data_IF_161123369509
#
_entry.id   IF_161123369509
#
_cell.length_a   1.000
_cell.length_b   1.000
_cell.length_c   1.000
_cell.angle_alpha   90.00
_cell.angle_beta   90.00
_cell.angle_gamma   90.00
#
_symmetry.space_group_name_H-M   'P 1'
#
loop_
_entity.id
_entity.type
_entity.pdbx_description
1 polymer ?
#
# COMPACT_ATOMS: atom_id res chain seq x y z
N UNK A 1 6.33 0.85 8.05
CA UNK A 1 4.97 0.12 8.91
C UNK A 1 3.93 0.87 6.90
N UNK A 2 2.94 -0.15 6.98
CA UNK A 2 2.67 -0.03 5.86
C UNK A 2 1.77 1.40 5.28
N UNK A 3 1.68 2.02 4.12
CA UNK A 3 0.25 2.32 3.64
C UNK A 3 -0.32 1.70 2.71
N UNK A 4 -1.80 1.78 3.48
CA UNK A 4 -2.83 0.90 3.18
C UNK A 4 -4.16 1.81 2.48
N UNK A 5 -4.50 1.42 0.86
CA UNK A 5 -5.98 1.61 0.78
C UNK A 5 -6.73 0.63 1.08
N UNK A 6 -7.79 1.25 1.57
CA UNK A 6 -9.06 0.46 2.08
C UNK A 6 -10.47 0.48 1.84
N UNK A 7 -11.37 0.08 1.40
CA UNK A 7 -12.45 0.19 0.74
C UNK A 7 -13.37 0.43 2.01
N UNK A 8 -13.34 1.19 2.67
CA UNK A 8 -14.00 0.93 4.02
C UNK A 8 -14.80 2.37 4.23
N UNK A 9 -15.75 2.94 5.19
CA UNK A 9 -16.50 4.16 5.75
C UNK A 9 -15.65 3.95 7.20
N UNK A 10 -14.64 5.30 6.73
CA UNK A 10 -13.86 5.46 7.90
C UNK A 10 -14.57 5.47 9.40
N UNK A 11 -15.45 5.98 9.29
CA UNK A 11 -16.44 6.03 10.48
C UNK A 11 -16.49 5.13 11.34
N UNK A 12 -16.17 3.70 10.74
CA UNK A 12 -16.57 2.08 11.35
C UNK A 12 -15.15 1.78 12.09
N UNK A 13 -13.82 2.54 10.98
CA UNK A 13 -12.78 1.87 11.68
C UNK A 13 -12.04 1.83 12.47
N UNK A 14 -11.58 1.02 13.35
CA UNK A 14 -10.85 0.43 14.50
C UNK A 14 -9.36 1.08 14.48
N UNK A 15 -9.04 2.14 14.74
CA UNK A 15 -7.72 2.79 14.75
C UNK A 15 -7.87 3.12 15.84
N UNK A 16 -6.37 4.02 15.86
CA UNK A 16 -5.94 4.82 16.88
C UNK A 16 -6.75 6.47 16.79
N UNK A 17 -6.64 6.33 15.42
CA UNK A 17 -7.01 8.31 15.08
C UNK A 17 -7.96 7.81 13.61
N UNK A 18 -8.71 8.59 13.50
CA UNK A 18 -9.44 8.67 11.79
C UNK A 18 -9.04 10.45 11.41
N UNK A 19 -8.62 10.49 10.52
CA UNK A 19 -8.61 12.15 10.02
C UNK A 19 -10.47 12.74 9.61
N UNK A 20 -10.33 13.90 9.91
CA UNK A 20 -11.60 14.61 9.60
C UNK A 20 -11.33 15.96 8.49
N UNK A 21 -11.53 15.73 7.20
CA UNK A 21 -11.06 16.65 6.43
C UNK A 21 -12.12 18.25 6.15
N UNK A 22 -11.44 18.68 7.56
CA UNK A 22 -12.20 19.33 8.37
C UNK A 22 -12.33 21.21 7.36
N UNK A 23 -12.73 22.07 7.59
CA UNK A 23 -12.77 23.54 7.37
C UNK A 23 -11.77 24.48 8.60
N UNK A 24 -11.59 25.37 8.24
CA UNK A 24 -10.34 26.32 9.25
C UNK A 24 -11.43 26.59 10.07
N UNK A 25 -12.65 27.02 10.38
CA UNK A 25 -13.66 26.98 11.64
C UNK A 25 -13.83 25.91 12.30
N UNK A 26 -14.06 24.76 12.20
CA UNK A 26 -13.75 23.68 12.58
C UNK A 26 -15.60 23.06 12.80
N UNK A 27 -16.58 23.79 11.76
CA UNK A 27 -17.47 23.68 11.91
C UNK A 27 -18.01 21.86 11.29
N UNK A 28 -19.21 21.70 12.00
CA UNK A 28 -19.74 20.33 11.01
C UNK A 28 -19.73 20.76 9.70
N UNK A 29 -19.41 20.27 8.55
CA UNK A 29 -19.72 19.99 7.45
C UNK A 29 -20.63 19.08 7.03
N UNK A 30 -20.44 19.27 5.04
CA UNK A 30 -20.89 18.09 4.13
C UNK A 30 -20.02 16.81 4.35
N UNK A 31 -20.45 15.64 3.58
CA UNK A 31 -19.61 14.75 3.24
C UNK A 31 -19.02 13.93 4.28
N UNK A 32 -17.66 13.44 4.72
CA UNK A 32 -17.16 12.49 5.52
C UNK A 32 -16.61 13.75 6.97
N UNK A 33 -16.78 14.96 6.76
CA UNK A 33 -17.32 15.87 7.52
C UNK A 33 -18.52 15.63 8.48
N UNK A 34 -19.06 15.83 8.54
CA UNK A 34 -20.40 15.06 8.36
C UNK A 34 -21.02 13.91 9.03
N UNK A 35 -20.58 13.17 8.27
CA UNK A 35 -20.38 11.72 9.12
C UNK A 35 -19.90 11.52 10.08
N UNK A 36 -18.43 12.23 10.19
CA UNK A 36 -17.44 11.96 11.49
C UNK A 36 -18.74 12.99 12.63
N UNK A 37 -18.71 14.05 12.93
CA UNK A 37 -19.66 14.45 13.35
C UNK A 37 -20.79 13.56 13.93
N UNK A 38 -21.88 13.27 13.03
CA UNK A 38 -22.85 12.17 13.54
C UNK A 38 -22.45 10.98 14.02
N UNK A 39 -21.55 10.26 13.33
CA UNK A 39 -21.16 9.10 14.03
C UNK A 39 -20.41 9.05 15.53
N UNK A 40 -19.37 10.70 15.71
CA UNK A 40 -19.07 10.58 17.24
C UNK A 40 -19.73 11.03 18.11
N UNK A 41 -21.60 11.90 18.06
CA UNK A 41 -22.45 12.65 18.64
C UNK A 41 -22.04 14.00 18.16
N UNK A 42 -22.77 14.57 17.52
CA UNK A 42 -23.02 15.87 16.96
C UNK A 42 -22.38 16.99 17.88
N UNK A 43 -23.27 16.84 19.39
CA UNK A 43 -23.11 17.71 19.94
C UNK A 43 -21.68 17.92 20.47
N UNK A 44 -21.67 16.62 21.21
CA UNK A 44 -20.19 16.37 21.89
C UNK A 44 -18.65 17.24 21.13
N UNK A 45 -18.47 16.27 19.95
CA UNK A 45 -18.12 16.67 18.80
C UNK A 45 -18.22 18.39 18.36
N UNK A 46 -18.59 18.83 17.74
CA UNK A 46 -19.10 20.55 18.10
C UNK A 46 -18.62 20.86 19.39
N UNK A 47 -19.08 20.71 20.54
CA UNK A 47 -18.22 21.71 21.82
C UNK A 47 -17.06 21.21 22.02
N UNK A 48 -16.24 20.25 21.23
CA UNK A 48 -15.01 19.83 21.61
C UNK A 48 -14.52 20.85 20.78
N UNK A 49 -14.89 20.78 19.14
CA UNK A 49 -13.36 21.84 18.29
C UNK A 49 -14.24 23.15 18.61
N UNK A 50 -15.18 23.71 19.25
CA UNK A 50 -15.69 24.84 19.26
C UNK A 50 -14.20 25.56 20.13
N UNK A 51 -13.61 25.01 20.90
CA UNK A 51 -12.86 24.99 22.00
C UNK A 51 -10.96 24.95 21.46
N UNK A 52 -10.94 24.37 20.05
CA UNK A 52 -9.39 24.38 19.70
C UNK A 52 -9.61 25.47 18.21
N UNK A 53 -10.88 25.98 17.58
CA UNK A 53 -11.35 26.98 16.42
C UNK A 53 -10.95 28.46 17.07
N UNK A 54 -9.98 28.55 15.69
CA UNK A 54 -9.67 28.61 14.11
C UNK A 54 -8.69 28.23 14.20
N UNK A 55 -8.84 27.32 12.91
CA UNK A 55 -7.12 26.68 12.60
C UNK A 55 -7.18 27.31 11.43
N UNK A 56 -5.83 27.42 10.67
CA UNK A 56 -5.44 28.06 9.67
C UNK A 56 -4.76 26.48 8.52
N UNK A 57 -5.36 26.92 7.39
CA UNK A 57 -5.02 25.75 5.90
C UNK A 57 -3.86 25.29 6.17
N UNK A 58 -3.27 24.12 6.32
CA UNK A 58 -2.08 23.29 6.76
C UNK A 58 -1.97 22.95 7.75
N UNK A 59 -3.21 23.56 8.89
CA UNK A 59 -3.17 22.93 10.83
C UNK A 59 -4.05 21.73 10.64
N UNK A 60 -3.60 21.04 11.88
CA UNK A 60 -4.23 20.15 12.71
C UNK A 60 -4.38 19.93 13.78
N UNK A 61 -5.38 20.09 14.95
CA UNK A 61 -5.67 19.53 15.98
C UNK A 61 -6.96 18.24 16.31
N UNK A 62 -6.26 17.84 17.49
CA UNK A 62 -7.49 16.70 17.34
C UNK A 62 -8.42 16.81 18.93
N UNK A 63 -9.30 15.44 18.91
CA UNK A 63 -10.03 15.61 19.80
C UNK A 63 -10.32 13.88 20.02
N UNK A 64 -10.69 13.72 21.10
CA UNK A 64 -11.83 12.51 21.52
C UNK A 64 -12.15 12.12 20.59
N UNK A 65 -12.57 10.27 20.06
CA UNK A 65 -14.04 10.36 19.13
C UNK A 65 -14.76 9.76 19.47
N UNK A 66 -15.19 9.89 20.94
CA UNK A 66 -16.29 9.97 21.84
C UNK A 66 -17.37 8.97 21.07
N UNK A 67 -18.17 8.60 20.63
CA UNK A 67 -19.03 7.31 20.14
C UNK A 67 -18.65 7.13 18.66
N UNK A 68 -17.13 6.98 18.21
CA UNK A 68 -16.76 6.67 17.32
C UNK A 68 -15.92 5.27 17.67
N UNK A 69 -15.36 4.08 16.54
CA UNK A 69 -14.33 2.95 17.11
C UNK A 69 -13.20 3.41 17.20
N UNK A 70 -13.06 4.56 16.77
CA UNK A 70 -11.59 5.32 17.20
C UNK A 70 -11.24 5.93 18.53
N UNK A 71 -10.22 5.74 18.51
CA UNK A 71 -10.12 6.64 19.89
C UNK A 71 -10.10 8.36 19.53
N UNK A 72 -9.68 8.54 18.72
CA UNK A 72 -9.42 9.94 18.24
C UNK A 72 -9.85 10.57 17.15
N UNK A 73 -10.36 11.46 16.74
CA UNK A 73 -10.42 12.11 15.80
C UNK A 73 -9.37 13.54 15.34
N UNK A 74 -7.92 13.65 13.91
CA UNK A 74 -7.69 14.73 13.95
C UNK A 74 -8.71 14.93 12.76
N UNK A 75 -8.49 16.41 13.13
CA UNK A 75 -9.02 17.48 12.32
C UNK A 75 -7.55 18.36 11.61
N UNK A 76 -7.84 17.89 10.40
CA UNK A 76 -7.08 18.59 9.33
C UNK A 76 -7.58 19.57 8.50
N UNK A 77 -7.03 20.74 8.37
CA UNK A 77 -7.76 21.95 7.47
C UNK A 77 -7.27 21.57 6.04
N UNK A 78 -7.96 21.04 4.99
CA UNK A 78 -7.18 21.31 3.76
C UNK A 78 -7.34 22.26 3.21
N UNK A 79 -6.71 22.80 1.93
CA UNK A 79 -6.87 23.97 0.92
C UNK A 79 -8.20 23.57 0.35
N UNK A 80 -8.80 25.40 -0.19
CA UNK A 80 -9.65 24.70 -1.36
C UNK A 80 -9.31 25.11 -2.68
N UNK A 81 -9.20 24.00 -3.83
CA UNK A 81 -8.51 24.34 -4.63
C UNK A 81 -8.80 25.39 -5.85
N UNK A 82 -7.15 25.95 -6.49
CA UNK A 82 -7.61 27.17 -6.99
C UNK A 82 -6.45 26.92 -8.42
N UNK A 83 -7.16 26.48 -9.21
CA UNK A 83 -6.49 26.40 -10.40
C UNK A 83 -5.34 27.66 -10.78
N UNK A 84 -5.69 28.91 -10.41
CA UNK A 84 -4.75 29.83 -10.64
C UNK A 84 -3.26 29.94 -9.59
N UNK A 85 -3.25 28.98 -8.53
CA UNK A 85 -2.86 28.67 -7.32
C UNK A 85 -1.98 27.36 -7.03
N UNK A 86 -1.47 26.72 -8.26
CA UNK A 86 -1.79 24.75 -8.32
C UNK A 86 -0.17 24.72 -6.93
N UNK A 87 0.52 25.66 -7.37
CA UNK A 87 2.22 25.38 -6.27
C UNK A 87 1.88 25.94 -4.88
N UNK A 88 0.31 26.71 -4.19
CA UNK A 88 0.48 26.94 -3.04
C UNK A 88 -0.82 25.74 -2.61
N UNK A 89 -1.81 25.39 -3.26
CA UNK A 89 -2.83 24.15 -3.32
C UNK A 89 -2.01 23.28 -2.69
N UNK A 90 -1.21 22.46 -3.73
CA UNK A 90 -0.39 21.92 -3.39
C UNK A 90 0.45 21.41 -2.17
N UNK A 91 1.20 22.62 -1.77
CA UNK A 91 1.94 22.90 -0.50
C UNK A 91 0.83 22.86 0.58
N UNK A 92 0.19 23.24 0.78
CA UNK A 92 -0.67 23.73 1.77
C UNK A 92 -1.21 22.34 1.77
N UNK A 93 -1.72 21.42 1.13
CA UNK A 93 -2.36 19.89 1.08
C UNK A 93 -1.27 19.25 1.37
N UNK A 94 0.00 19.05 1.16
CA UNK A 94 1.11 18.42 1.42
C UNK A 94 1.64 18.49 3.13
N UNK A 95 1.21 20.02 3.31
CA UNK A 95 1.43 20.36 4.87
C UNK A 95 0.42 19.73 5.85
N UNK A 96 -1.14 20.18 5.22
CA UNK A 96 -2.25 19.16 6.06
C UNK A 96 -1.72 18.00 6.54
N UNK A 97 -1.44 17.07 5.44
CA UNK A 97 -1.09 15.39 5.53
C UNK A 97 0.20 15.27 6.47
N UNK A 98 1.31 16.15 6.61
CA UNK A 98 2.28 16.55 7.52
C UNK A 98 1.56 16.61 8.96
N UNK A 99 1.22 17.99 8.74
CA UNK A 99 0.32 18.17 10.91
C UNK A 99 -0.12 16.91 10.61
N UNK A 100 -1.06 16.19 10.54
CA UNK A 100 -1.83 15.21 10.88
C UNK A 100 -1.44 14.03 11.38
N UNK A 101 -0.24 14.12 10.37
CA UNK A 101 0.86 12.48 11.01
C UNK A 101 1.81 12.56 11.74
N UNK A 102 1.98 14.28 11.96
CA UNK A 102 2.85 14.51 13.03
C UNK A 102 1.88 14.82 14.17
N UNK A 103 0.95 15.03 14.35
CA UNK A 103 0.31 15.20 15.49
C UNK A 103 0.20 13.44 15.92
N UNK A 104 -0.05 13.31 15.17
CA UNK A 104 -0.13 11.86 15.56
C UNK A 104 0.87 10.94 16.33
N UNK A 105 2.00 11.15 16.02
CA UNK A 105 3.16 10.88 16.01
C UNK A 105 3.41 11.50 17.60
N UNK A 106 3.27 12.87 17.86
CA UNK A 106 3.56 13.23 19.34
C UNK A 106 2.43 12.69 20.23
N UNK A 107 1.20 11.99 19.48
CA UNK A 107 0.51 11.40 20.89
C UNK A 107 0.74 9.87 20.80
N UNK A 108 1.93 9.45 20.03
CA UNK A 108 2.52 8.31 20.32
C UNK A 108 1.09 6.99 19.21
N UNK A 109 0.34 7.64 18.61
CA UNK A 109 -0.36 6.45 17.86
C UNK A 109 0.34 5.83 16.79
N UNK A 110 -0.63 4.83 17.12
CA UNK A 110 -0.27 3.38 15.93
C UNK A 110 -0.45 3.11 14.66
N UNK A 111 -2.19 3.95 14.44
CA UNK A 111 -3.30 3.46 13.13
C UNK A 111 -3.50 5.07 12.80
N UNK A 112 -3.65 5.10 11.67
CA UNK A 112 -4.29 6.64 11.68
C UNK A 112 -5.29 6.38 10.43
N UNK A 113 -6.06 6.84 10.22
CA UNK A 113 -6.84 6.93 8.86
C UNK A 113 -7.45 8.11 7.88
N UNK A 114 -6.90 8.31 6.91
CA UNK A 114 -7.06 9.79 6.11
C UNK A 114 -8.35 8.98 4.95
N UNK A 115 -9.08 10.12 5.07
CA UNK A 115 -10.06 10.35 3.60
C UNK A 115 -8.85 11.20 2.88
N UNK A 116 -9.20 10.91 1.43
CA UNK A 116 -8.80 12.00 0.74
C UNK A 116 -9.00 13.83 1.08
N UNK A 117 -8.65 14.04 0.81
CA UNK A 117 -8.45 15.32 2.03
C UNK A 117 -8.71 16.38 0.46
N UNK A 118 -9.93 17.40 0.44
CA UNK A 118 -9.81 18.77 0.11
C UNK A 118 -10.34 17.98 -1.70
N UNK A 119 -10.36 16.67 -2.08
CA UNK A 119 -11.03 16.10 -2.94
C UNK A 119 -12.41 15.94 -3.18
N UNK A 120 -13.36 16.48 -2.30
CA UNK A 120 -14.71 16.28 -2.49
C UNK A 120 -14.71 17.52 -2.86
N UNK A 121 -15.95 18.72 -2.05
CA UNK A 121 -15.74 20.23 -2.15
C UNK A 121 -15.35 20.87 -2.16
N UNK A 122 -14.22 20.73 -1.68
CA UNK A 122 -13.13 21.69 -2.37
C UNK A 122 -12.59 21.96 -3.88
N UNK A 123 -12.96 20.66 -4.15
CA UNK A 123 -12.39 20.48 -5.58
C UNK A 123 -11.30 20.06 -5.93
N UNK A 124 -10.35 19.67 -5.28
CA UNK A 124 -9.07 19.12 -5.89
C UNK A 124 -9.16 17.86 -6.60
N UNK A 125 -8.32 17.74 -7.96
CA UNK A 125 -8.48 17.06 -8.81
C UNK A 125 -7.86 15.79 -7.83
N UNK A 126 -8.88 14.54 -7.93
CA UNK A 126 -8.71 13.27 -7.08
C UNK A 126 -7.19 12.57 -7.12
N UNK A 127 -7.10 12.41 -8.89
CA UNK A 127 -5.47 11.84 -9.21
C UNK A 127 -4.44 12.49 -8.55
N UNK A 128 -4.42 13.93 -8.48
CA UNK A 128 -3.44 14.94 -7.98
C UNK A 128 -3.40 14.61 -6.67
N UNK A 129 -4.30 14.95 -5.54
CA UNK A 129 -4.72 14.89 -4.44
C UNK A 129 -4.69 13.42 -3.80
N UNK A 130 -4.85 12.24 -4.84
CA UNK A 130 -4.14 10.79 -4.33
C UNK A 130 -2.57 11.09 -4.02
N UNK A 131 -1.93 11.23 -5.25
CA UNK A 131 -0.24 11.14 -5.23
C UNK A 131 0.13 12.12 -4.59
N UNK A 132 -0.31 13.48 -4.34
CA UNK A 132 0.32 14.28 -2.76
C UNK A 132 0.17 13.45 -1.56
N UNK A 133 -1.23 12.85 -1.43
CA UNK A 133 -1.56 11.75 -0.01
C UNK A 133 -0.07 10.78 0.67
N UNK A 134 -0.18 9.96 -1.03
CA UNK A 134 0.73 9.29 -0.57
C UNK A 134 2.50 9.41 -1.07
N UNK A 135 2.65 10.73 -1.28
CA UNK A 135 3.91 11.16 -1.68
C UNK A 135 3.71 11.83 0.11
N UNK A 136 3.25 12.26 0.80
CA UNK A 136 3.40 13.12 1.81
C UNK A 136 3.34 11.95 3.20
N UNK A 137 2.77 11.18 2.87
CA UNK A 137 2.54 9.53 3.83
C UNK A 137 3.80 8.97 3.63
N UNK A 138 4.68 8.51 2.62
CA UNK A 138 5.45 7.82 2.41
C UNK A 138 6.46 8.64 3.34
N UNK A 139 6.74 9.74 3.06
CA UNK A 139 7.77 10.73 3.27
C UNK A 139 7.85 10.50 4.70
N UNK A 140 6.36 10.25 5.20
CA UNK A 140 6.80 10.38 7.02
C UNK A 140 6.69 8.95 7.38
N UNK A 141 6.63 8.21 6.54
CA UNK A 141 6.59 6.22 6.63
C UNK A 141 8.83 6.28 7.14
N UNK A 142 9.17 6.88 6.24
CA UNK A 142 10.67 6.48 6.43
C UNK A 142 11.43 7.27 7.86
N UNK A 143 10.92 8.15 8.25
CA UNK A 143 11.50 8.16 9.93
C UNK A 143 10.69 7.31 10.70
N UNK A 144 9.41 7.07 10.50
CA UNK A 144 8.08 6.89 11.68
C UNK A 144 7.55 5.53 11.40
N UNK A 145 7.14 4.82 12.56
CA UNK A 145 6.37 3.50 12.37
C UNK A 145 5.09 3.55 12.91
N UNK A 146 3.96 4.13 11.95
CA UNK A 146 2.70 3.71 12.09
C UNK A 146 2.07 3.04 10.88
N UNK A 147 0.80 2.41 11.36
CA UNK A 147 0.10 2.01 10.36
C UNK A 147 -0.89 2.98 10.00
N UNK A 148 -0.51 3.45 8.55
CA UNK A 148 -1.41 4.48 7.80
C UNK A 148 -1.97 3.95 6.47
N UNK A 149 -3.58 4.30 6.84
CA UNK A 149 -4.99 4.40 5.97
C UNK A 149 -5.26 5.17 5.05
N UNK A 150 -5.53 4.66 3.43
CA UNK A 150 -6.25 5.74 2.74
C UNK A 150 -8.01 4.89 2.92
N UNK A 151 -8.66 5.90 3.34
CA UNK A 151 -10.13 5.29 3.11
C UNK A 151 -11.00 5.60 1.94
N UNK A 152 -11.48 4.90 1.50
CA UNK A 152 -11.99 5.31 0.06
C UNK A 152 -13.75 4.76 0.90
N UNK A 153 -15.15 5.67 0.89
CA UNK A 153 -16.37 5.25 0.70
C UNK A 153 -16.68 4.17 0.03
N UNK A 154 -16.20 4.32 -1.36
CA UNK A 154 -16.43 3.56 -2.50
C UNK A 154 -15.13 3.84 -3.74
N UNK A 155 -15.24 2.88 -5.07
CA UNK A 155 -14.38 3.14 -5.66
C UNK A 155 -14.65 4.44 -6.57
N UNK A 156 -16.11 5.00 -6.51
CA UNK A 156 -15.42 6.51 -7.66
C UNK A 156 -14.91 7.79 -6.41
N UNK A 157 -14.53 7.38 -5.70
CA UNK A 157 -13.61 8.07 -4.44
C UNK A 157 -12.20 7.75 -4.83
N UNK A 158 -11.84 7.01 -5.58
CA UNK A 158 -10.90 6.36 -5.94
C UNK A 158 -10.08 6.67 -7.46
N UNK A 159 -9.23 7.48 -7.83
CA UNK A 159 -8.94 7.61 -8.89
C UNK A 159 -7.24 7.43 -9.33
N UNK A 160 -6.98 6.29 -9.88
CA UNK A 160 -5.64 6.54 -10.02
C UNK A 160 -5.10 7.08 -11.23
N UNK A 161 -3.65 7.35 -11.40
CA UNK A 161 -3.27 8.22 -12.64
C UNK A 161 -3.77 7.26 -14.06
N UNK A 162 -3.97 7.63 -14.70
CA UNK A 162 -5.11 7.14 -16.12
C UNK A 162 -3.91 6.26 -17.25
N UNK A 163 -2.84 7.12 -16.90
CA UNK A 163 -1.85 6.54 -17.82
C UNK A 163 -1.80 4.82 -17.01
N UNK A 164 -1.39 4.76 -15.79
CA UNK A 164 -0.93 3.23 -15.06
C UNK A 164 -1.94 2.49 -15.78
N UNK A 165 -3.34 2.75 -15.62
CA UNK A 165 -4.79 1.88 -16.25
C UNK A 165 -4.39 1.21 -17.45
N UNK A 166 -4.36 2.13 -18.49
CA UNK A 166 -4.21 2.63 -19.87
C UNK A 166 -3.22 1.44 -19.95
N UNK A 167 -1.75 1.71 -19.72
CA UNK A 167 -0.82 0.52 -20.21
C UNK A 167 -0.55 -0.93 -19.85
N UNK A 168 -1.51 -0.84 -18.16
CA UNK A 168 -1.84 -2.49 -17.97
C UNK A 168 -3.19 -2.51 -18.76
N UNK A 169 -4.08 -2.21 -19.53
CA UNK A 169 -5.08 -2.84 -20.22
C UNK A 169 -4.73 -3.15 -21.52
N UNK A 170 -3.86 -1.98 -22.01
CA UNK A 170 -2.93 -2.78 -23.37
C UNK A 170 -2.17 -4.17 -23.18
N UNK A 171 -1.62 -3.59 -22.15
CA UNK A 171 -0.97 -5.14 -22.35
C UNK A 171 -1.37 -6.37 -21.97
N UNK A 172 -2.31 -6.48 -21.22
CA UNK A 172 -4.03 -7.12 -21.19
C UNK A 172 -4.49 -7.47 -22.43
N UNK A 173 -4.99 -6.87 -22.77
CA UNK A 173 -5.82 -7.23 -24.19
C UNK A 173 -4.80 -7.76 -25.46
N UNK A 174 -3.25 -7.22 -25.35
CA UNK A 174 -2.20 -8.21 -26.17
C UNK A 174 -2.13 -9.43 -25.81
N UNK A 175 -2.30 -9.82 -24.50
CA UNK A 175 -2.30 -11.26 -24.39
C UNK A 175 -0.45 -11.30 -24.02
N UNK A 176 0.04 -10.54 -23.98
CA UNK A 176 1.51 -10.35 -24.06
C UNK A 176 2.10 -11.51 -23.32
N UNK A 177 1.13 -11.94 -21.74
CA UNK A 177 1.76 -12.44 -20.67
C UNK A 177 1.49 -14.03 -21.15
N UNK A 178 0.69 -14.15 -22.21
CA UNK A 178 0.77 -15.63 -23.03
C UNK A 178 2.28 -16.10 -23.55
N UNK A 179 3.05 -15.05 -23.91
CA UNK A 179 4.08 -15.18 -24.76
C UNK A 179 5.49 -15.59 -23.95
N UNK A 180 5.09 -15.02 -23.04
CA UNK A 180 6.67 -15.58 -22.08
C UNK A 180 6.23 -17.57 -22.54
N UNK A 181 7.69 -17.50 -23.01
CA UNK A 181 7.78 -19.27 -23.29
C UNK A 181 8.10 -20.06 -22.14
N UNK A 182 7.04 -20.34 -21.88
CA UNK A 182 7.78 -21.62 -20.85
C UNK A 182 8.41 -22.08 -21.49
N UNK A 183 9.63 -22.08 -20.40
CA UNK A 183 10.62 -23.06 -21.01
C UNK A 183 10.96 -24.62 -21.40
N UNK A 184 9.71 -25.19 -21.00
CA UNK A 184 9.73 -26.41 -20.91
C UNK A 184 10.19 -26.85 -22.92
N UNK A 185 9.55 -26.31 -23.61
CA UNK A 185 9.91 -26.69 -25.01
C UNK A 185 11.44 -26.85 -25.84
N UNK A 186 12.33 -26.42 -24.67
CA UNK A 186 13.93 -26.16 -24.99
C UNK A 186 14.72 -27.55 -24.53
N UNK A 187 14.06 -28.15 -23.80
CA UNK A 187 15.28 -29.38 -23.14
C UNK A 187 15.16 -30.62 -24.68
N UNK A 188 16.37 -30.68 -24.54
CA UNK A 188 16.96 -31.93 -25.78
C UNK A 188 16.13 -33.24 -25.22
N UNK A 189 15.51 -34.07 -26.22
CA UNK A 189 14.98 -35.41 -25.61
C UNK A 189 16.02 -36.17 -24.61
N UNK A 190 16.93 -35.78 -25.03
CA UNK A 190 18.68 -36.94 -24.31
C UNK A 190 18.44 -35.98 -22.94
N UNK A 191 17.97 -35.09 -22.25
CA UNK A 191 17.93 -34.19 -21.37
C UNK A 191 16.58 -34.91 -20.45
N UNK A 192 15.44 -34.94 -20.97
CA UNK A 192 14.50 -35.04 -20.60
C UNK A 192 14.67 -36.83 -20.22
N UNK A 193 15.05 -37.44 -20.68
CA UNK A 193 15.53 -38.86 -20.63
C UNK A 193 16.54 -39.15 -19.39
N UNK A 194 17.54 -38.36 -19.35
CA UNK A 194 18.65 -38.05 -18.10
C UNK A 194 17.57 -37.57 -16.78
N UNK A 195 16.83 -36.57 -16.56
CA UNK A 195 15.69 -36.45 -16.05
C UNK A 195 15.05 -37.38 -15.43
N UNK A 196 14.56 -38.33 -16.26
CA UNK A 196 13.41 -39.57 -16.15
C UNK A 196 14.09 -40.56 -15.29
N UNK A 197 16.03 -40.30 -15.24
CA UNK A 197 16.26 -41.70 -14.83
C UNK A 197 15.87 -41.51 -13.17
N UNK A 198 14.89 -41.78 -12.50
CA UNK A 198 15.18 -41.72 -11.20
C UNK A 198 15.69 -42.59 -10.48
N UNK A 199 16.64 -41.56 -9.86
CA UNK A 199 17.66 -42.47 -8.98
C UNK A 199 17.36 -42.45 -7.58
N UNK A 200 17.56 -43.87 -6.93
CA UNK A 200 16.96 -44.05 -5.83
C UNK A 200 16.57 -43.23 -4.75
N UNK A 201 15.10 -44.08 -4.40
CA UNK A 201 14.45 -44.11 -3.20
C UNK A 201 13.77 -42.13 -2.96
N UNK A 202 13.05 -42.43 -1.96
CA UNK A 202 12.24 -40.79 -1.58
C UNK A 202 13.45 -40.41 -0.55
N UNK A 203 13.96 -41.42 -0.05
CA UNK A 203 15.02 -40.94 1.14
C UNK A 203 16.21 -39.41 0.06
N UNK A 204 15.98 -40.05 -0.83
CA UNK A 204 17.53 -39.11 -1.60
C UNK A 204 17.35 -37.98 -2.00
N UNK A 205 15.35 -37.69 -2.29
CA UNK A 205 14.80 -36.35 -2.69
C UNK A 205 15.05 -35.58 -1.17
N UNK A 206 14.34 -36.73 -0.31
CA UNK A 206 14.34 -35.53 0.77
C UNK A 206 15.44 -35.08 1.45
N UNK A 207 16.50 -35.83 1.19
CA UNK A 207 17.41 -35.36 1.61
C UNK A 207 18.45 -34.41 1.19
N UNK A 208 18.16 -34.09 -0.25
CA UNK A 208 18.43 -32.89 -1.51
C UNK A 208 17.84 -31.88 -1.75
N UNK A 209 16.89 -31.59 -0.87
CA UNK A 209 15.99 -30.24 -0.89
C UNK A 209 16.77 -28.81 -1.58
N UNK A 210 16.01 -28.12 -1.78
CA UNK A 210 16.67 -26.80 -2.77
C UNK A 210 16.70 -25.89 -1.56
N UNK A 211 17.61 -24.61 -1.58
CA UNK A 211 17.57 -23.69 -0.75
C UNK A 211 16.44 -23.41 -0.45
N UNK A 212 15.97 -23.64 0.88
CA UNK A 212 14.82 -22.59 1.92
C UNK A 212 14.23 -21.49 1.07
N UNK A 213 12.98 -20.67 1.12
CA UNK A 213 12.52 -19.17 0.96
C UNK A 213 13.46 -18.73 1.42
N UNK A 214 13.51 -18.51 2.90
CA UNK A 214 13.82 -17.22 3.95
C UNK A 214 15.32 -17.23 3.43
N UNK A 215 16.38 -18.32 3.32
CA UNK A 215 17.43 -18.10 3.58
C UNK A 215 17.74 -18.17 1.86
N UNK A 216 17.67 -18.10 0.60
CA UNK A 216 17.03 -17.45 -0.75
C UNK A 216 16.73 -15.97 -0.95
N UNK A 217 15.89 -15.53 -0.20
CA UNK A 217 15.54 -14.07 0.52
C UNK A 217 16.61 -13.53 1.07
N UNK A 218 17.26 -14.26 1.93
CA UNK A 218 18.18 -13.19 2.94
C UNK A 218 19.59 -13.32 2.37
N UNK A 219 20.18 -14.04 1.38
CA UNK A 219 21.16 -13.84 0.04
C UNK A 219 20.66 -13.16 -0.74
N UNK A 220 19.24 -13.08 -1.79
CA UNK A 220 19.11 -12.03 -2.23
C UNK A 220 19.02 -10.23 -1.68
N UNK A 221 19.11 -9.81 -0.18
CA UNK A 221 19.15 -9.19 0.80
C UNK A 221 20.64 -8.51 0.10
N UNK A 222 21.30 -9.96 0.88
CA UNK A 222 22.90 -9.18 0.66
C UNK A 222 23.50 -8.55 -0.05
N UNK A 223 22.78 -9.82 -1.23
CA UNK A 223 23.64 -9.21 -2.89
C UNK A 223 22.98 -7.84 -3.09
N UNK A 224 21.81 -7.55 -2.96
CA UNK A 224 21.44 -6.09 -3.39
C UNK A 224 22.32 -5.32 -2.31
N UNK A 225 23.02 -5.50 -1.38
CA UNK A 225 23.40 -4.44 -0.15
C UNK A 225 22.61 -3.80 0.27
N UNK A 226 21.04 -4.56 0.91
CA UNK A 226 20.05 -3.29 1.34
C UNK A 226 20.34 -3.99 2.67
N UNK A 227 19.66 -3.29 3.69
CA UNK A 227 19.14 -3.44 5.08
C UNK A 227 18.22 -3.88 5.34
N UNK A 228 17.28 -4.68 6.35
CA UNK A 228 16.16 -5.53 6.45
C UNK A 228 15.28 -4.56 6.71
N UNK A 229 15.67 -2.96 7.36
CA UNK A 229 15.14 -1.80 7.38
C UNK A 229 14.84 -1.16 5.94
N UNK A 230 15.15 -0.97 4.80
CA UNK A 230 14.92 -0.40 4.24
C UNK A 230 13.58 -1.62 3.19
N UNK A 231 14.06 -2.96 3.14
CA UNK A 231 13.45 -3.96 2.41
C UNK A 231 12.16 -4.08 3.24
N UNK A 232 12.02 -4.10 4.30
CA UNK A 232 10.29 -4.26 4.41
C UNK A 232 9.58 -2.73 4.46
N UNK A 233 10.47 -1.85 4.75
CA UNK A 233 9.81 -0.18 3.98
C UNK A 233 9.34 -0.17 2.67
N UNK A 234 10.70 -0.82 1.67
CA UNK A 234 10.34 -0.52 0.36
C UNK A 234 9.12 -1.69 0.06
N UNK A 235 8.83 -2.72 0.74
CA UNK A 235 8.04 -3.84 0.16
C UNK A 235 6.70 -3.51 1.36
N UNK A 236 6.65 -2.07 1.66
CA UNK A 236 5.03 -2.09 2.51
C UNK A 236 4.58 -3.10 3.41
N UNK A 237 5.50 -4.00 4.43
CA UNK A 237 5.23 -4.68 5.05
C UNK A 237 5.96 -4.19 6.50
N UNK A 238 4.72 -4.92 7.53
CA UNK A 238 5.27 -4.64 8.57
C UNK A 238 6.55 -5.19 9.24
N UNK A 239 7.18 -4.56 10.27
CA UNK A 239 8.55 -5.09 11.23
C UNK A 239 8.30 -6.74 11.76
N UNK A 240 7.02 -6.60 12.47
CA UNK A 240 6.81 -8.04 12.57
C UNK A 240 6.41 -8.92 12.32
N UNK A 241 5.95 -8.62 10.95
CA UNK A 241 5.80 -9.72 9.42
C UNK A 241 6.61 -9.95 9.02
N UNK A 242 7.60 -8.88 8.66
CA UNK A 242 9.32 -9.54 8.23
C UNK A 242 9.51 -10.08 9.06
N UNK A 243 10.38 -9.73 10.18
CA UNK A 243 10.66 -10.60 11.52
C UNK A 243 10.25 -11.91 11.21
N UNK A 244 9.02 -12.43 10.99
CA UNK A 244 8.41 -13.81 11.27
C UNK A 244 9.05 -14.32 9.60
N UNK A 245 9.14 -13.35 8.53
CA UNK A 245 9.81 -13.84 7.38
C UNK A 245 10.87 -14.55 7.45
N UNK A 246 11.67 -13.59 7.83
CA UNK A 246 12.84 -13.90 8.06
C UNK A 246 13.68 -15.23 8.55
N UNK A 247 12.79 -15.43 9.97
CA UNK A 247 13.46 -16.13 11.14
C UNK A 247 12.99 -17.81 10.29
N UNK A 248 12.28 -17.56 9.48
CA UNK A 248 11.68 -19.11 8.44
C UNK A 248 11.18 -20.24 9.19
N UNK A 249 11.24 -20.00 10.34
CA UNK A 249 10.31 -21.28 11.40
C UNK A 249 9.25 -21.71 11.50
N UNK A 250 8.51 -22.37 10.36
CA UNK A 250 7.53 -22.61 9.49
C UNK A 250 6.76 -22.09 9.27
N UNK A 251 7.00 -20.73 9.08
CA UNK A 251 6.67 -19.43 8.18
C UNK A 251 6.72 -19.74 7.16
N UNK A 252 5.62 -19.87 5.70
CA UNK A 252 5.61 -19.29 4.40
C UNK A 252 4.80 -18.34 4.36
N UNK A 253 5.48 -16.70 3.78
CA UNK A 253 4.46 -16.11 3.64
C UNK A 253 3.51 -16.13 2.32
N UNK A 254 2.54 -15.08 2.48
CA UNK A 254 1.28 -15.45 1.33
C UNK A 254 2.19 -14.68 0.16
N UNK A 255 1.30 -15.39 -1.32
CA UNK A 255 2.18 -14.32 -2.48
C UNK A 255 2.00 -13.53 -2.44
N UNK A 256 1.35 -12.17 -2.05
CA UNK A 256 0.91 -10.71 -2.18
C UNK A 256 2.73 -10.24 -1.28
N UNK A 257 2.66 -11.10 -0.52
CA UNK A 257 4.25 -10.31 0.68
C UNK A 257 5.47 -11.07 -0.31
N UNK A 258 4.91 -11.92 -0.31
CA UNK A 258 6.73 -12.32 -1.18
C UNK A 258 6.59 -11.69 -2.78
N UNK A 259 5.75 -11.17 -3.49
CA UNK A 259 5.40 -10.33 -4.53
C UNK A 259 6.12 -8.73 -4.18
N UNK A 260 5.79 -8.08 -3.07
CA UNK A 260 6.00 -7.22 -2.64
C UNK A 260 7.57 -7.40 -2.26
N UNK A 261 8.33 -8.64 -1.82
CA UNK A 261 9.59 -8.35 -1.70
C UNK A 261 10.47 -8.30 -2.80
N UNK A 262 9.70 -9.28 -3.75
CA UNK A 262 10.58 -9.38 -5.19
C UNK A 262 10.38 -7.25 -5.78
N UNK A 263 9.39 -7.32 -5.51
CA UNK A 263 9.15 -5.73 -6.01
C UNK A 263 10.45 -4.65 -5.29
N UNK A 264 10.51 -4.81 -3.77
CA UNK A 264 11.29 -4.20 -3.15
C UNK A 264 12.88 -4.13 -3.60
N UNK A 265 12.73 -5.56 -3.50
CA UNK A 265 14.53 -5.99 -4.10
C UNK A 265 15.07 -5.67 -5.49
N UNK A 266 13.86 -5.10 -6.51
CA UNK A 266 13.72 -4.96 -7.69
C UNK A 266 14.41 -5.72 -8.42
N UNK A 267 13.70 -7.29 -8.15
CA UNK A 267 14.25 -8.62 -9.15
C UNK A 267 13.28 -8.41 -10.09
N UNK A 268 14.42 -8.78 -11.39
CA UNK A 268 13.81 -9.30 -12.41
C UNK A 268 12.71 -10.56 -12.33
N UNK A 269 11.75 -10.89 -13.89
CA UNK A 269 11.11 -12.20 -14.16
C UNK A 269 12.02 -13.04 -13.64
N UNK A 270 12.98 -13.76 -13.95
CA UNK A 270 13.76 -14.81 -13.62
C UNK A 270 13.87 -15.70 -12.23
N UNK A 271 14.46 -13.78 -11.67
CA UNK A 271 14.69 -14.25 -10.05
C UNK A 271 13.10 -14.25 -9.15
N UNK A 272 11.66 -13.38 -10.18
CA UNK A 272 11.03 -13.38 -8.92
C UNK A 272 10.35 -15.00 -9.33
N UNK A 273 10.20 -15.59 -10.38
CA UNK A 273 9.73 -17.21 -10.21
C UNK A 273 10.40 -18.14 -9.36
N UNK A 274 12.00 -17.81 -9.52
CA UNK A 274 12.89 -19.02 -8.46
C UNK A 274 12.19 -18.52 -7.18
N UNK A 275 11.92 -17.16 -6.49
CA UNK A 275 11.92 -16.76 -5.33
C UNK A 275 10.13 -17.48 -4.98
N UNK A 276 9.49 -17.49 -6.02
CA UNK A 276 8.06 -17.65 -6.18
C UNK A 276 7.68 -19.12 -5.59
N UNK A 277 9.02 -19.82 -6.48
CA UNK A 277 8.87 -21.57 -6.58
C UNK A 277 9.20 -21.97 -5.04
N UNK A 278 9.97 -21.30 -4.90
CA UNK A 278 10.99 -21.95 -3.06
C UNK A 278 9.78 -21.57 -2.06
N UNK A 279 8.37 -20.71 -2.18
CA UNK A 279 7.50 -20.80 -1.68
C UNK A 279 6.14 -21.44 -1.82
N UNK A 280 6.55 -22.40 -3.10
CA UNK A 280 5.39 -23.10 -3.59
C UNK A 280 4.39 -21.93 -4.57
N UNK A 281 4.88 -21.27 -4.58
CA UNK A 281 3.78 -20.29 -6.07
C UNK A 281 4.39 -20.45 -7.11
N UNK A 282 3.94 -19.66 -8.19
CA UNK A 282 3.83 -20.03 -9.84
C UNK A 282 3.25 -18.31 -9.99
N UNK A 283 3.89 -17.62 -10.62
CA UNK A 283 2.88 -16.57 -11.80
C UNK A 283 1.65 -17.81 -12.34
N UNK A 284 0.60 -17.16 -12.54
CA UNK A 284 -0.42 -17.24 -13.24
C UNK A 284 -1.07 -16.50 -14.01
N UNK A 285 -1.14 -16.95 -15.28
CA UNK A 285 -1.55 -15.92 -16.52
C UNK A 285 -3.34 -15.88 -16.19
N UNK A 286 -3.94 -16.37 -16.00
CA UNK A 286 -5.37 -16.77 -15.21
C UNK A 286 -5.83 -15.98 -14.56
N UNK A 287 -4.75 -15.05 -13.62
CA UNK A 287 -5.00 -14.21 -12.72
C UNK A 287 -4.84 -12.62 -12.64
N UNK A 288 -5.73 -11.88 -12.54
CA UNK A 288 -5.50 -10.50 -13.07
C UNK A 288 -4.30 -9.66 -11.89
N UNK A 289 -4.28 -10.62 -11.20
CA UNK A 289 -3.04 -10.03 -10.15
C UNK A 289 -2.17 -10.03 -10.34
N UNK A 290 -1.94 -11.71 -10.98
CA UNK A 290 -0.19 -11.79 -11.22
C UNK A 290 0.10 -10.94 -12.73
N UNK A 291 -0.95 -11.47 -13.62
CA UNK A 291 -0.62 -10.52 -14.76
C UNK A 291 -0.34 -9.23 -14.68
N UNK A 292 -1.01 -8.39 -13.93
CA UNK A 292 -0.52 -6.83 -13.39
C UNK A 292 0.50 -6.91 -12.70
N UNK A 293 1.20 -7.86 -11.69
CA UNK A 293 2.48 -7.23 -10.91
C UNK A 293 3.72 -7.99 -12.21
N UNK A 294 3.54 -9.23 -12.93
CA UNK A 294 4.31 -9.19 -14.13
C UNK A 294 4.48 -7.90 -15.28
N UNK A 295 3.42 -7.50 -15.54
CA UNK A 295 4.02 -6.34 -16.30
C UNK A 295 4.64 -5.15 -15.35
N UNK A 296 4.11 -4.97 -14.12
CA UNK A 296 5.47 -3.81 -13.51
C UNK A 296 6.44 -4.24 -13.42
N UNK A 297 7.25 -5.66 -13.24
CA UNK A 297 8.10 -6.51 -13.29
C UNK A 297 9.09 -6.57 -14.82
N UNK A 298 8.44 -6.80 -15.77
CA UNK A 298 8.89 -6.40 -17.07
C UNK A 298 9.43 -5.24 -17.60
N UNK A 299 8.64 -3.95 -16.95
CA UNK A 299 8.60 -2.88 -17.31
C UNK A 299 9.70 -2.35 -16.47
N UNK A 300 10.26 -2.86 -15.62
CA UNK A 300 11.14 -2.37 -14.65
C UNK A 300 10.65 -1.52 -13.94
N UNK A 301 9.66 -1.24 -13.79
CA UNK A 301 8.75 -0.78 -12.73
C UNK A 301 8.43 -0.62 -11.14
N UNK A 302 8.89 -0.46 -10.31
CA UNK A 302 9.19 -1.19 -8.93
C UNK A 302 8.61 -0.29 -7.94
N UNK A 303 7.27 0.54 -8.48
CA UNK A 303 6.93 1.21 -7.29
C UNK A 303 5.95 1.03 -6.15
N UNK A 304 6.06 0.81 -5.51
CA UNK A 304 4.60 -0.39 -4.77
C UNK A 304 3.83 0.16 -4.46
N UNK A 305 3.44 1.45 -4.37
CA UNK A 305 2.40 2.28 -4.58
C UNK A 305 1.34 2.59 -5.67
N UNK A 306 2.13 2.77 -7.08
CA UNK A 306 2.23 2.48 -8.15
C UNK A 306 0.81 1.27 -8.89
N UNK A 307 2.16 0.16 -8.11
CA UNK A 307 1.52 -1.56 -8.38
C UNK A 307 0.17 -1.14 -7.59
N UNK A 308 -0.20 -1.11 -6.38
CA UNK A 308 -0.90 -1.25 -5.60
C UNK A 308 -2.18 -0.13 -5.56
N UNK A 309 -1.86 1.14 -6.28
CA UNK A 309 -2.94 1.80 -6.74
C UNK A 309 -3.67 0.74 -8.24
N UNK A 310 -2.81 0.52 -9.08
CA UNK A 310 -3.75 -0.50 -9.91
C UNK A 310 -4.22 -1.92 -9.23
N UNK A 311 -3.98 -2.54 -8.26
CA UNK A 311 -4.43 -3.45 -7.76
C UNK A 311 -5.26 -2.92 -7.62
N UNK A 312 -5.79 -1.86 -6.49
CA UNK A 312 -6.69 -1.67 -5.81
C UNK A 312 -8.04 -1.50 -6.92
N UNK A 313 -7.66 -0.51 -7.81
CA UNK A 313 -8.48 -0.32 -9.01
C UNK A 313 -9.37 -1.05 -9.51
N UNK A 314 -8.44 -2.94 -9.65
CA UNK A 314 -8.47 -3.67 -10.11
C UNK A 314 -9.26 -5.08 -9.45
N UNK A 315 -9.85 -4.61 -7.84
CA UNK A 315 -10.44 -4.99 -6.52
C UNK A 315 -9.40 -6.21 -6.51
N UNK A 316 -8.02 -6.19 -6.55
CA UNK A 316 -6.63 -7.10 -6.43
C UNK A 316 -6.67 -6.95 -4.73
N UNK A 317 -5.56 -8.32 -4.29
CA UNK A 317 -5.23 -7.95 -3.17
C UNK A 317 -4.11 -6.77 -3.39
N UNK A 318 -3.65 -6.45 -2.52
CA UNK A 318 -2.63 -5.41 -2.64
C UNK A 318 -0.94 -6.24 -1.96
N UNK A 319 -0.34 -5.15 -2.54
CA UNK A 319 1.45 -6.15 -1.85
C UNK A 319 1.04 -5.21 -0.88
N UNK A 320 2.65 -6.02 0.09
CA UNK A 320 2.86 -5.54 1.56
C UNK A 320 1.67 -5.87 2.38
N UNK A 321 1.20 -5.38 3.23
CA UNK A 321 0.24 -5.08 4.42
C UNK A 321 0.03 -6.18 5.45
#
# INVERSE_FOLDING_TARGET
>A
MPLLFVKEDITKMKVDAIVNAANTELRMGSGVCGAIFHAAGEEKMTEACQKLSPIRTGEAVMTDGFALPAGHVIHAAGPVYQERELAESALLLTKTYQSALALAAKHRLKSVAFPLISAGIYGYPKDEALSLAVWAIRHFLEDHEMDVYLAFPDKSAFVPEEYLVRDVEEYMAEGAYESVPVLYDAMPERDVQKALKMPAGLDHWVHHLDEPFNEALLRLIDDKGMTDTEVYKKANIDRRHFSKIRTGKGYTPKKPAILALVIALELDLDEAEDLLAKAGYAFSPSRKFDVIVQYFIIKGQYDIDEINEVLFHYDQPLLGG
#
